data_IF_812247571916
#
_entry.id   IF_812247571916
#
_cell.length_a   1.000
_cell.length_b   1.000
_cell.length_c   1.000
_cell.angle_alpha   90.00
_cell.angle_beta   90.00
_cell.angle_gamma   90.00
#
_symmetry.space_group_name_H-M   'P 1'
#
loop_
_entity.id
_entity.type
_entity.pdbx_description
1 polymer ?
#
# COMPACT_ATOMS: atom_id res chain seq x y z
N UNK A 1 18.56 -3.66 -14.37
CA UNK A 1 18.26 -3.06 -15.89
C UNK A 1 19.11 -1.92 -15.62
N UNK A 2 19.95 -1.22 -16.54
CA UNK A 2 20.57 -0.41 -16.82
C UNK A 2 20.20 0.98 -17.19
N UNK A 3 18.84 1.00 -17.96
CA UNK A 3 17.87 1.77 -18.69
C UNK A 3 17.55 3.23 -17.88
N UNK A 4 17.47 4.05 -18.54
CA UNK A 4 16.91 5.23 -17.62
C UNK A 4 14.97 5.20 -17.67
N UNK A 5 14.88 6.15 -16.78
CA UNK A 5 13.05 6.00 -16.78
C UNK A 5 12.74 7.32 -18.16
N UNK A 6 12.19 7.19 -19.17
CA UNK A 6 12.32 8.13 -19.95
C UNK A 6 10.48 8.38 -19.93
N UNK A 7 10.17 9.77 -19.91
CA UNK A 7 9.27 10.49 -19.63
C UNK A 7 8.23 9.76 -21.13
N UNK A 8 8.66 10.10 -22.46
CA UNK A 8 8.03 9.41 -23.41
C UNK A 8 8.50 8.21 -24.18
N UNK A 9 7.92 7.23 -24.82
CA UNK A 9 8.65 6.56 -25.60
C UNK A 9 9.45 7.17 -27.11
N UNK A 10 9.97 6.73 -27.63
CA UNK A 10 11.13 7.11 -29.02
C UNK A 10 10.09 7.76 -30.14
N UNK A 11 8.58 7.67 -29.68
CA UNK A 11 7.77 7.69 -30.68
C UNK A 11 6.98 9.40 -30.09
N UNK A 12 7.22 9.66 -28.69
CA UNK A 12 6.60 10.41 -27.92
C UNK A 12 5.40 10.06 -27.49
N UNK A 13 5.01 9.00 -27.65
CA UNK A 13 4.10 8.34 -26.23
C UNK A 13 4.49 8.59 -25.25
N UNK A 14 3.31 8.79 -24.46
CA UNK A 14 3.98 9.08 -22.59
C UNK A 14 4.00 6.97 -22.17
N UNK A 15 5.14 7.09 -21.73
CA UNK A 15 5.37 5.64 -20.83
C UNK A 15 4.66 5.95 -19.59
N UNK A 16 4.21 4.86 -18.81
CA UNK A 16 3.31 4.36 -17.87
C UNK A 16 4.03 5.28 -16.65
N UNK A 17 5.20 5.54 -16.74
CA UNK A 17 5.47 6.67 -15.55
C UNK A 17 5.37 8.01 -16.20
N UNK A 18 5.44 8.23 -17.37
CA UNK A 18 4.86 9.26 -18.15
C UNK A 18 3.49 9.85 -17.55
N UNK A 19 2.27 8.86 -17.91
CA UNK A 19 1.11 9.39 -17.36
C UNK A 19 1.07 9.54 -15.83
N UNK A 20 2.14 9.03 -14.98
CA UNK A 20 1.89 9.51 -13.12
C UNK A 20 2.29 11.30 -13.67
N UNK A 21 3.21 11.04 -14.09
CA UNK A 21 4.08 12.27 -13.62
C UNK A 21 3.15 13.55 -14.90
N UNK A 22 2.29 12.88 -15.58
CA UNK A 22 1.17 14.17 -16.75
C UNK A 22 0.32 14.03 -15.60
N UNK A 23 0.10 13.56 -14.16
CA UNK A 23 -1.40 13.55 -13.46
C UNK A 23 -0.94 14.13 -12.51
N UNK A 24 0.21 13.84 -11.86
CA UNK A 24 1.06 15.43 -11.32
C UNK A 24 1.40 16.47 -11.34
N UNK A 25 1.45 16.52 -12.90
CA UNK A 25 1.72 18.31 -13.73
C UNK A 25 0.47 18.59 -13.77
N UNK A 26 -0.61 17.62 -14.10
CA UNK A 26 -2.21 18.70 -13.89
C UNK A 26 -2.39 18.95 -12.46
N UNK A 27 -2.22 18.22 -11.45
CA UNK A 27 -2.55 18.65 -10.22
C UNK A 27 -1.65 19.98 -9.77
N UNK A 28 -0.66 20.04 -9.79
CA UNK A 28 0.20 20.58 -9.63
C UNK A 28 -0.32 22.37 -10.42
N UNK A 29 -0.91 22.10 -11.58
CA UNK A 29 -1.43 23.34 -12.16
C UNK A 29 -3.10 23.65 -11.86
N UNK A 30 -3.57 23.05 -11.03
CA UNK A 30 -4.83 22.73 -10.65
C UNK A 30 -5.81 22.55 -11.83
N UNK A 31 -5.50 22.24 -12.65
CA UNK A 31 -6.35 21.55 -13.63
C UNK A 31 -7.67 20.61 -13.30
N UNK A 32 -6.99 19.43 -12.26
CA UNK A 32 -7.63 18.25 -12.34
C UNK A 32 -7.17 18.17 -10.36
N UNK A 33 -7.59 17.61 -10.02
CA UNK A 33 -7.45 16.69 -8.43
C UNK A 33 -6.27 16.31 -8.03
N UNK A 34 -6.05 15.68 -7.35
CA UNK A 34 -4.75 14.12 -7.27
C UNK A 34 -5.30 13.75 -7.37
N UNK A 35 -4.44 12.53 -8.39
CA UNK A 35 -4.75 11.51 -8.98
C UNK A 35 -4.51 10.38 -7.32
N UNK A 36 -6.23 9.44 -7.56
CA UNK A 36 -5.72 8.23 -6.01
C UNK A 36 -5.27 7.03 -6.55
N UNK A 37 -4.35 6.69 -6.24
CA UNK A 37 -3.46 5.57 -6.55
C UNK A 37 -3.31 4.35 -5.69
N UNK A 38 -3.43 3.28 -5.72
CA UNK A 38 -3.57 1.92 -5.37
C UNK A 38 -2.10 1.27 -4.96
N UNK A 39 -1.25 1.65 -3.69
CA UNK A 39 -0.11 1.55 -3.77
C UNK A 39 -0.10 -0.25 -3.44
N UNK A 40 0.76 -1.16 -3.94
CA UNK A 40 1.25 -2.66 -3.36
C UNK A 40 2.85 -2.41 -3.14
N UNK A 41 3.16 -2.89 -1.68
CA UNK A 41 4.24 -3.42 -1.59
C UNK A 41 4.58 -4.81 -1.59
N UNK A 42 6.02 -4.90 -2.11
CA UNK A 42 6.52 -6.37 -2.31
C UNK A 42 7.24 -6.61 -0.78
N UNK A 43 6.52 -7.13 0.06
CA UNK A 43 7.14 -7.74 1.57
C UNK A 43 8.06 -8.80 1.27
N UNK A 44 7.79 -9.87 0.22
CA UNK A 44 9.06 -11.34 0.41
C UNK A 44 8.51 -11.42 -1.26
N UNK A 45 9.82 -12.05 -1.44
CA UNK A 45 9.57 -12.90 -2.93
C UNK A 45 8.25 -13.69 -3.35
N UNK A 46 8.12 -13.00 -4.36
CA UNK A 46 6.52 -13.58 -5.20
C UNK A 46 5.21 -13.21 -4.13
N UNK A 47 5.05 -12.46 -2.44
CA UNK A 47 4.07 -11.90 -1.60
C UNK A 47 4.28 -10.56 -2.22
N UNK A 48 3.61 -9.96 -2.30
CA UNK A 48 2.96 -8.89 -2.50
C UNK A 48 1.62 -8.50 -2.05
N UNK A 49 1.48 -7.28 -0.89
CA UNK A 49 0.86 -6.86 0.26
C UNK A 49 0.42 -5.33 -0.74
N UNK A 50 -1.15 -5.11 -0.34
CA UNK A 50 -2.15 -3.88 -0.32
C UNK A 50 -1.19 -2.92 0.33
N UNK A 51 -0.49 -1.88 0.30
CA UNK A 51 -0.41 -0.63 1.32
C UNK A 51 -1.12 0.00 1.48
N UNK A 52 -2.25 0.83 0.60
CA UNK A 52 -3.23 1.65 1.29
C UNK A 52 -3.42 2.24 -0.29
N UNK A 53 -4.46 3.03 -0.08
CA UNK A 53 -4.74 4.05 -1.25
C UNK A 53 -3.75 5.56 -0.70
N UNK A 54 -3.29 6.17 -2.08
CA UNK A 54 -2.79 7.59 -1.49
C UNK A 54 -2.92 8.35 -2.45
N UNK A 55 -3.12 9.66 -2.70
CA UNK A 55 -3.36 10.87 -3.65
C UNK A 55 -1.30 10.98 -3.87
N UNK A 56 -1.53 10.99 -4.87
CA UNK A 56 -0.15 11.29 -6.17
C UNK A 56 0.32 12.50 -6.06
N UNK A 57 0.83 13.63 -5.53
CA UNK A 57 0.82 14.83 -4.57
C UNK A 57 1.97 15.46 -6.17
N UNK A 58 3.41 14.84 -5.69
CA UNK A 58 4.26 15.22 -6.97
C UNK A 58 5.31 13.69 -7.03
N UNK A 59 6.19 14.48 -8.49
CA UNK A 59 7.79 13.65 -8.64
C UNK A 59 8.70 14.27 -8.81
N UNK A 60 9.72 13.41 -8.83
CA UNK A 60 11.05 14.21 -9.01
C UNK A 60 12.07 12.97 -9.66
N UNK A 61 13.26 13.08 -10.26
CA UNK A 61 13.67 12.62 -11.29
C UNK A 61 15.11 12.41 -10.86
N UNK A 62 15.61 11.07 -10.19
CA UNK A 62 16.70 11.20 -9.30
C UNK A 62 17.92 10.02 -9.79
N UNK A 63 19.13 10.30 -10.19
CA UNK A 63 20.02 9.23 -10.07
C UNK A 63 20.37 8.48 -9.23
N UNK A 64 19.89 7.01 -9.68
CA UNK A 64 19.76 6.08 -8.61
C UNK A 64 21.16 5.17 -8.44
N UNK A 65 22.21 5.99 -8.60
CA UNK A 65 24.03 5.38 -9.04
C UNK A 65 24.04 4.84 -10.83
N UNK A 66 22.90 4.88 -11.21
CA UNK A 66 23.20 3.82 -12.55
C UNK A 66 22.39 4.42 -13.59
N UNK A 67 21.26 5.45 -13.01
CA UNK A 67 20.58 6.07 -14.08
C UNK A 67 19.22 6.24 -13.55
N UNK A 68 18.90 7.58 -14.42
CA UNK A 68 17.38 7.97 -13.84
C UNK A 68 16.45 7.68 -13.78
N UNK A 69 15.55 7.43 -12.59
CA UNK A 69 14.32 6.90 -12.45
C UNK A 69 13.34 8.42 -11.65
N UNK A 70 12.51 7.94 -12.22
CA UNK A 70 10.92 8.61 -11.44
C UNK A 70 11.06 8.21 -10.10
N UNK A 71 11.31 9.16 -8.82
CA UNK A 71 10.40 9.16 -7.65
C UNK A 71 9.21 9.63 -7.43
N UNK A 72 8.46 9.28 -7.31
CA UNK A 72 6.76 9.73 -6.78
C UNK A 72 6.36 9.60 -5.17
N UNK A 73 5.92 11.04 -4.93
CA UNK A 73 5.84 11.48 -3.86
C UNK A 73 3.99 11.12 -3.37
N UNK A 74 4.17 10.76 -2.56
CA UNK A 74 2.19 10.34 -2.03
C UNK A 74 1.93 11.05 -0.44
N UNK A 75 0.82 11.18 -0.66
CA UNK A 75 0.26 11.83 0.50
C UNK A 75 -0.86 10.78 0.83
N UNK A 76 -0.84 10.42 2.05
CA UNK A 76 -1.52 10.01 3.05
C UNK A 76 -3.72 9.99 2.23
N UNK A 77 -3.91 9.42 1.50
CA UNK A 77 -5.87 9.76 0.81
C UNK A 77 -6.39 9.85 2.27
N UNK A 78 -7.51 10.69 1.95
CA UNK A 78 -8.58 10.64 2.94
C UNK A 78 -9.86 9.36 2.81
N UNK A 79 -9.16 8.50 1.28
CA UNK A 79 -10.05 7.39 1.04
C UNK A 79 -9.62 6.28 1.91
N UNK A 80 -8.25 6.70 2.63
CA UNK A 80 -7.87 5.37 3.93
C UNK A 80 -9.26 5.02 4.99
N UNK A 81 -9.67 5.91 4.73
CA UNK A 81 -10.83 5.57 5.83
C UNK A 81 -11.87 5.66 5.23
N UNK A 82 -12.83 4.23 5.37
CA UNK A 82 -14.15 3.77 5.60
C UNK A 82 -14.20 4.03 7.42
N UNK A 83 -14.77 5.28 7.58
CA UNK A 83 -14.86 5.48 9.46
C UNK A 83 -13.74 6.07 9.99
N UNK A 84 -13.42 7.35 9.87
CA UNK A 84 -12.94 8.56 10.91
C UNK A 84 -12.21 9.93 10.49
N UNK A 85 -12.65 10.63 10.46
CA UNK A 85 -11.66 12.27 10.32
C UNK A 85 -11.03 12.70 11.61
N UNK A 86 -9.95 12.03 12.21
CA UNK A 86 -8.97 12.38 12.86
C UNK A 86 -7.46 12.49 12.44
N UNK A 87 -6.64 13.83 12.43
CA UNK A 87 -5.25 14.00 12.31
C UNK A 87 -4.37 12.65 12.03
N UNK A 88 -4.02 12.04 11.08
CA UNK A 88 -3.37 11.15 11.12
C UNK A 88 -1.87 11.44 11.65
N UNK A 89 -1.30 10.53 12.80
CA UNK A 89 -0.35 10.47 13.07
C UNK A 89 -0.34 9.06 12.53
N UNK A 90 1.09 8.71 12.03
CA UNK A 90 1.43 7.83 11.16
C UNK A 90 1.47 6.19 12.09
N UNK A 91 1.76 6.47 13.31
CA UNK A 91 1.60 5.26 14.46
C UNK A 91 0.04 5.40 14.53
N UNK A 92 -0.88 5.86 14.25
CA UNK A 92 -2.20 5.52 13.93
C UNK A 92 -3.26 5.07 13.10
N UNK A 93 -2.42 4.92 11.97
CA UNK A 93 -3.22 4.13 10.55
C UNK A 93 -3.17 3.16 11.03
N UNK A 94 -4.41 2.25 10.27
CA UNK A 94 -4.75 1.02 9.71
C UNK A 94 -3.57 0.35 9.14
N UNK A 95 -2.72 1.00 8.47
CA UNK A 95 -1.30 0.52 7.78
C UNK A 95 -0.68 -0.37 8.69
N UNK A 96 -0.64 -1.60 8.16
CA UNK A 96 0.30 -2.92 9.18
C UNK A 96 1.83 -2.30 8.38
N UNK A 97 2.92 -2.02 9.36
CA UNK A 97 4.11 -1.92 9.02
C UNK A 97 4.94 -3.09 8.08
N UNK A 98 6.17 -2.60 7.18
CA UNK A 98 6.19 -3.83 6.35
C UNK A 98 6.80 -5.06 6.94
N UNK A 99 7.30 -4.57 7.99
CA UNK A 99 8.08 -5.43 9.30
C UNK A 99 7.20 -6.31 9.88
N UNK A 100 6.04 -6.24 10.23
CA UNK A 100 5.18 -6.89 11.22
C UNK A 100 4.26 -7.54 9.53
N UNK A 101 3.93 -7.22 8.56
CA UNK A 101 3.57 -8.14 7.75
C UNK A 101 4.47 -9.25 7.09
N UNK A 102 6.01 -8.98 7.07
CA UNK A 102 6.48 -9.93 6.64
C UNK A 102 6.90 -11.13 8.23
N UNK A 103 7.30 -10.94 9.44
CA UNK A 103 6.55 -11.06 10.44
C UNK A 103 5.99 -12.35 10.44
N UNK A 104 4.87 -11.33 10.35
CA UNK A 104 3.22 -12.24 10.30
C UNK A 104 3.21 -13.44 9.19
N UNK A 105 3.50 -13.01 7.88
CA UNK A 105 3.66 -14.25 7.10
C UNK A 105 4.95 -15.27 6.98
N UNK A 106 6.07 -15.03 7.58
CA UNK A 106 6.61 -16.01 8.04
C UNK A 106 5.95 -16.85 9.32
N UNK A 107 5.46 -16.57 9.98
CA UNK A 107 4.91 -16.91 11.48
C UNK A 107 3.61 -17.90 11.03
N UNK A 108 2.65 -17.33 9.89
CA UNK A 108 1.62 -17.74 10.22
C UNK A 108 1.97 -18.84 8.57
N UNK A 109 3.29 -19.51 8.13
CA UNK A 109 3.48 -20.12 6.85
C UNK A 109 2.85 -19.35 5.70
N UNK A 110 2.54 -18.39 5.48
CA UNK A 110 1.87 -18.20 3.90
C UNK A 110 0.40 -18.47 4.08
N UNK A 111 -0.47 -18.88 5.63
CA UNK A 111 -1.50 -19.76 5.27
C UNK A 111 -2.67 -18.91 6.17
N UNK A 112 -3.69 -18.98 5.86
CA UNK A 112 -5.03 -18.95 7.01
C UNK A 112 -4.75 -20.04 8.47
N UNK A 113 -4.81 -19.06 9.65
CA UNK A 113 -4.67 -19.42 10.44
C UNK A 113 -5.67 -20.53 11.00
N UNK A 114 -6.80 -20.27 10.26
CA UNK A 114 -8.24 -20.77 10.74
C UNK A 114 -8.36 -21.87 10.08
N UNK A 115 -8.20 -22.09 8.67
CA UNK A 115 -8.31 -23.46 8.19
C UNK A 115 -6.72 -23.89 7.16
N UNK A 116 -5.95 -23.54 7.23
CA UNK A 116 -4.38 -23.29 6.33
C UNK A 116 -4.48 -23.31 4.91
N UNK A 117 -5.70 -22.45 4.27
CA UNK A 117 -5.89 -21.79 3.41
C UNK A 117 -4.46 -21.27 2.62
N UNK A 118 -3.77 -21.29 1.14
CA UNK A 118 -3.09 -19.99 1.00
C UNK A 118 -3.73 -19.78 -0.04
N UNK A 119 -5.33 -19.52 -0.74
CA UNK A 119 -5.74 -18.65 -1.86
C UNK A 119 -6.03 -17.65 -1.16
N UNK A 120 -6.19 -16.18 -1.64
CA UNK A 120 -6.60 -15.03 -1.38
C UNK A 120 -6.86 -14.61 0.14
N UNK A 121 -5.20 -14.35 0.58
CA UNK A 121 -5.06 -14.05 1.84
C UNK A 121 -4.75 -12.48 2.26
N UNK A 122 -5.65 -12.17 3.55
CA UNK A 122 -5.57 -10.91 3.82
C UNK A 122 -4.78 -10.81 5.17
N UNK A 123 -3.98 -9.66 5.32
CA UNK A 123 -3.70 -9.30 6.72
C UNK A 123 -4.90 -8.89 7.56
N UNK A 124 -5.38 -9.56 8.67
CA UNK A 124 -6.55 -8.95 9.43
C UNK A 124 -5.91 -8.58 10.93
N UNK A 125 -6.55 -7.81 11.69
CA UNK A 125 -6.44 -7.08 12.79
C UNK A 125 -7.18 -8.13 13.82
N UNK A 126 -5.84 -8.68 14.76
CA UNK A 126 -7.57 -9.94 16.08
C UNK A 126 -8.38 -8.65 17.01
N UNK A 127 -7.64 -8.00 17.63
CA UNK A 127 -8.29 -6.73 18.24
C UNK A 127 -8.52 -5.23 17.13
N UNK A 128 -9.43 -5.18 16.83
CA UNK A 128 -10.25 -3.73 15.74
C UNK A 128 -9.54 -2.66 16.66
N UNK A 129 -8.77 -1.92 15.68
CA UNK A 129 -8.11 -0.56 15.74
C UNK A 129 -9.00 0.58 16.34
N UNK A 130 -10.22 0.20 16.31
CA UNK A 130 -11.86 0.72 16.94
C UNK A 130 -11.79 0.61 18.29
N UNK A 131 -10.92 -0.09 19.04
CA UNK A 131 -11.07 -1.23 20.22
C UNK A 131 -9.58 -0.98 20.78
N UNK A 132 -8.22 -0.06 20.25
CA UNK A 132 -7.40 -0.20 20.99
C UNK A 132 -6.52 -1.08 20.69
N UNK A 133 -6.86 -1.70 19.46
CA UNK A 133 -6.11 -2.68 18.44
C UNK A 133 -4.82 -1.83 17.57
N UNK A 134 -3.24 -2.37 17.83
CA UNK A 134 -2.51 -2.04 17.77
C UNK A 134 -2.00 -2.80 15.83
N UNK A 135 -1.45 -1.84 14.92
CA UNK A 135 -0.46 -2.40 13.80
C UNK A 135 0.64 -2.66 13.84
N UNK A 136 1.48 -1.73 14.98
CA UNK A 136 2.70 -1.84 15.71
C UNK A 136 3.76 -3.55 15.67
N UNK A 137 2.67 -4.33 16.56
CA UNK A 137 3.05 -5.73 16.51
C UNK A 137 2.73 -7.16 15.61
N UNK A 138 3.40 -8.31 15.46
CA UNK A 138 2.80 -9.11 14.28
C UNK A 138 1.94 -9.88 15.45
N UNK A 139 1.89 -9.60 16.90
CA UNK A 139 0.73 -10.00 17.66
C UNK A 139 -0.43 -10.00 17.77
N UNK A 140 -1.36 -8.53 17.36
CA UNK A 140 -2.12 -8.20 16.85
C UNK A 140 -2.92 -8.72 15.41
N UNK A 141 -1.98 -8.94 14.57
CA UNK A 141 -1.77 -9.42 13.34
C UNK A 141 -1.89 -10.24 12.47
N UNK A 142 -2.90 -11.29 11.70
CA UNK A 142 -2.58 -12.65 11.82
C UNK A 142 -3.24 -12.52 9.85
N UNK A 143 -2.70 -13.25 9.60
CA UNK A 143 -3.44 -14.14 7.89
C UNK A 143 -4.79 -15.10 7.86
N UNK A 144 -5.82 -14.21 7.84
CA UNK A 144 -6.80 -14.80 7.23
C UNK A 144 -7.48 -15.50 5.50
N UNK A 145 -7.87 -16.67 5.25
CA UNK A 145 -8.60 -16.11 3.39
C UNK A 145 -9.34 -15.59 4.01
N UNK A 146 -10.05 -14.99 2.47
CA UNK A 146 -11.26 -14.00 1.98
C UNK A 146 -12.64 -15.19 3.19
N UNK A 147 -13.08 -16.13 3.17
CA UNK A 147 -13.93 -16.35 3.67
C UNK A 147 -13.78 -16.22 5.32
N UNK A 148 -12.82 -16.70 6.02
CA UNK A 148 -12.34 -16.58 7.31
C UNK A 148 -12.57 -14.91 7.55
N UNK A 149 -11.80 -14.33 6.95
CA UNK A 149 -11.76 -12.72 7.40
C UNK A 149 -13.03 -12.07 6.70
N UNK A 150 -13.98 -12.29 5.62
CA UNK A 150 -15.43 -12.11 5.55
C UNK A 150 -16.38 -12.99 6.85
N UNK A 151 -16.43 -13.60 7.31
CA UNK A 151 -17.02 -14.42 8.47
C UNK A 151 -16.59 -13.69 9.88
N UNK A 152 -15.56 -13.24 10.24
CA UNK A 152 -14.76 -12.47 11.37
C UNK A 152 -15.83 -11.12 11.74
N UNK A 153 -16.58 -10.17 9.90
CA UNK A 153 -16.73 -8.93 10.06
C UNK A 153 -15.85 -8.36 10.86
N UNK A 154 -16.73 -7.63 11.73
CA UNK A 154 -16.36 -6.36 12.61
C UNK A 154 -16.29 -6.66 14.41
N UNK A 155 -16.57 -8.68 14.27
CA UNK A 155 -16.46 -9.08 15.50
C UNK A 155 -14.96 -8.85 16.10
N UNK A 156 -15.01 -8.86 17.33
CA UNK A 156 -13.59 -9.59 17.83
C UNK A 156 -13.58 -10.67 18.19
N UNK A 157 -12.49 -11.71 17.98
CA UNK A 157 -12.47 -13.06 18.67
C UNK A 157 -11.05 -13.51 19.45
#
# INVERSE_FOLDING_TARGET
>A
KYLDQPRATINGTFTQNGHFALAVDKFKRHEEGAELVKVYEKILPGVWSLKGFFDLVDYKIELDGKRNVFVFILSLSAEQNTDSKAKIDLKHTRLIQSEVKMEVWKRDHGKCVKCGSTKNLHFDHELSFSKGGTSLTSKNVRLLCMEHNLAKSAKIE
#
